data_IF_722987154693
#
_entry.id   IF_722987154693
#
_cell.length_a   1.000
_cell.length_b   1.000
_cell.length_c   1.000
_cell.angle_alpha   90.00
_cell.angle_beta   90.00
_cell.angle_gamma   90.00
#
_symmetry.space_group_name_H-M   'P 1'
#
loop_
_entity.id
_entity.type
_entity.pdbx_description
1 polymer ?
#
# COMPACT_ATOMS: atom_id res chain seq x y z
N UNK A 1 -32.99 -44.23 -20.56
CA UNK A 1 -33.18 -44.83 -22.11
C UNK A 1 -33.53 -43.34 -22.83
N UNK A 2 -32.91 -42.91 -23.09
CA UNK A 2 -33.30 -41.01 -23.80
C UNK A 2 -32.91 -41.59 -25.33
N UNK A 3 -33.85 -41.71 -26.06
CA UNK A 3 -33.61 -42.62 -27.61
C UNK A 3 -34.38 -41.06 -28.72
N UNK A 4 -33.59 -40.68 -29.28
CA UNK A 4 -33.84 -39.57 -30.08
C UNK A 4 -34.09 -40.05 -30.97
N UNK A 5 -35.54 -39.58 -31.56
CA UNK A 5 -35.98 -39.54 -32.82
C UNK A 5 -35.92 -38.70 -33.69
N UNK A 6 -35.37 -38.05 -34.76
CA UNK A 6 -34.94 -37.10 -35.78
C UNK A 6 -36.01 -37.15 -36.49
N UNK A 7 -37.00 -36.03 -36.03
CA UNK A 7 -38.38 -35.16 -36.59
C UNK A 7 -37.85 -33.66 -36.54
N UNK A 8 -37.08 -33.00 -37.92
CA UNK A 8 -36.90 -31.37 -37.80
C UNK A 8 -38.42 -30.83 -37.32
N UNK A 9 -38.47 -29.67 -36.98
CA UNK A 9 -37.55 -29.27 -35.95
C UNK A 9 -37.12 -28.77 -34.21
N UNK A 10 -36.22 -29.19 -33.68
CA UNK A 10 -35.97 -28.91 -32.56
C UNK A 10 -36.20 -30.11 -31.57
N UNK A 11 -35.55 -29.99 -30.16
CA UNK A 11 -35.34 -31.11 -29.71
C UNK A 11 -36.08 -31.23 -28.36
N UNK A 12 -36.95 -32.09 -28.53
CA UNK A 12 -38.09 -32.17 -27.89
C UNK A 12 -37.35 -32.67 -25.95
N UNK A 13 -37.62 -32.73 -25.15
CA UNK A 13 -37.37 -32.96 -23.90
C UNK A 13 -38.48 -33.14 -22.76
N UNK A 14 -38.60 -34.09 -22.36
CA UNK A 14 -39.79 -34.98 -21.62
C UNK A 14 -39.37 -34.65 -19.94
N UNK A 15 -40.30 -33.81 -19.23
CA UNK A 15 -39.89 -33.84 -18.40
C UNK A 15 -41.04 -34.52 -17.24
N UNK A 16 -40.69 -35.13 -16.36
CA UNK A 16 -41.86 -36.06 -15.60
C UNK A 16 -41.59 -35.55 -14.19
N UNK A 17 -42.72 -35.66 -13.47
CA UNK A 17 -42.73 -34.48 -12.15
C UNK A 17 -42.52 -35.97 -11.06
N UNK A 18 -42.05 -35.41 -10.18
CA UNK A 18 -41.40 -36.44 -8.99
C UNK A 18 -42.52 -37.11 -8.21
N UNK A 19 -43.58 -36.14 -8.11
CA UNK A 19 -45.14 -36.01 -7.62
C UNK A 19 -46.34 -35.89 -8.52
N UNK A 20 -47.64 -36.48 -8.28
CA UNK A 20 -48.88 -36.25 -8.72
C UNK A 20 -49.01 -35.05 -8.80
N UNK A 21 -49.77 -33.88 -9.43
CA UNK A 21 -50.20 -32.64 -8.92
C UNK A 21 -51.29 -32.88 -9.22
N UNK A 22 -51.80 -32.10 -7.50
CA UNK A 22 -53.39 -31.63 -6.96
C UNK A 22 -53.78 -30.91 -7.91
N UNK A 23 -55.18 -30.70 -7.77
CA UNK A 23 -55.98 -29.98 -8.91
C UNK A 23 -55.46 -28.41 -8.88
N UNK A 24 -55.13 -28.00 -7.77
CA UNK A 24 -55.01 -26.62 -7.01
C UNK A 24 -53.21 -26.73 -7.00
N UNK A 25 -52.42 -27.47 -7.40
CA UNK A 25 -51.63 -27.43 -6.86
C UNK A 25 -50.03 -26.28 -7.25
N UNK A 26 -49.34 -26.46 -7.17
CA UNK A 26 -48.49 -25.36 -7.99
C UNK A 26 -46.97 -25.51 -7.97
N UNK A 27 -46.25 -25.83 -8.82
CA UNK A 27 -44.97 -26.42 -9.06
C UNK A 27 -44.21 -25.52 -9.68
N UNK A 28 -43.22 -25.49 -9.09
CA UNK A 28 -42.00 -24.69 -9.95
C UNK A 28 -40.88 -25.56 -10.93
N UNK A 29 -40.49 -25.72 -11.80
CA UNK A 29 -39.77 -25.81 -12.36
C UNK A 29 -38.59 -25.20 -13.43
N UNK A 30 -37.28 -25.48 -13.14
CA UNK A 30 -36.16 -24.75 -13.89
C UNK A 30 -35.06 -25.50 -14.55
N UNK A 31 -35.21 -24.88 -16.38
CA UNK A 31 -34.83 -25.60 -17.22
C UNK A 31 -33.57 -25.00 -17.81
N UNK A 32 -32.79 -25.65 -17.32
CA UNK A 32 -31.40 -24.76 -17.90
C UNK A 32 -31.02 -25.68 -19.17
N UNK A 33 -30.26 -24.97 -20.27
CA UNK A 33 -29.91 -25.35 -21.18
C UNK A 33 -28.85 -24.72 -22.16
N UNK A 34 -27.78 -25.17 -22.77
CA UNK A 34 -26.90 -23.92 -23.04
C UNK A 34 -26.70 -24.62 -25.40
N UNK A 35 -26.67 -23.31 -26.17
CA UNK A 35 -27.27 -23.34 -27.46
C UNK A 35 -26.07 -22.76 -27.97
N UNK A 36 -26.00 -23.42 -28.99
CA UNK A 36 -24.48 -23.14 -30.35
C UNK A 36 -24.83 -21.42 -30.24
N UNK A 37 -23.84 -20.80 -30.05
CA UNK A 37 -24.23 -19.45 -30.65
C UNK A 37 -24.35 -18.75 -31.73
N UNK A 38 -23.72 -19.85 -32.78
CA UNK A 38 -23.21 -19.41 -34.01
C UNK A 38 -24.90 -19.26 -34.64
N UNK A 39 -25.91 -19.61 -34.23
CA UNK A 39 -27.16 -20.60 -34.88
C UNK A 39 -28.32 -18.76 -34.80
N UNK A 40 -27.93 -18.44 -33.61
CA UNK A 40 -28.48 -17.18 -32.70
C UNK A 40 -28.12 -16.08 -32.84
N UNK A 41 -26.96 -15.75 -32.74
CA UNK A 41 -26.18 -14.20 -33.19
C UNK A 41 -25.57 -14.09 -34.23
N UNK A 42 -25.96 -13.09 -34.98
CA UNK A 42 -25.46 -12.48 -35.91
C UNK A 42 -24.98 -11.03 -36.24
N UNK A 43 -23.28 -11.14 -36.63
CA UNK A 43 -22.41 -9.68 -36.81
C UNK A 43 -23.05 -9.10 -37.55
N UNK A 44 -23.25 -7.42 -37.34
CA UNK A 44 -23.94 -6.55 -38.37
C UNK A 44 -22.96 -5.22 -38.29
N UNK A 45 -21.51 -5.92 -38.54
CA UNK A 45 -20.62 -5.18 -38.68
C UNK A 45 -19.61 -5.45 -37.83
N UNK A 46 -18.90 -4.05 -37.35
CA UNK A 46 -17.52 -4.29 -36.49
C UNK A 46 -17.88 -4.50 -35.13
N UNK A 47 -18.97 -3.33 -34.79
CA UNK A 47 -19.10 -3.90 -33.55
C UNK A 47 -20.87 -3.55 -32.65
N UNK A 48 -22.18 -4.13 -34.16
CA UNK A 48 -23.09 -4.90 -33.80
C UNK A 48 -23.48 -6.11 -33.51
N UNK A 49 -24.51 -6.28 -33.27
CA UNK A 49 -24.59 -7.65 -32.93
C UNK A 49 -25.87 -7.64 -32.66
N UNK A 50 -26.87 -8.76 -33.20
CA UNK A 50 -28.22 -9.21 -33.36
C UNK A 50 -28.47 -10.40 -32.43
N UNK A 51 -29.00 -10.10 -31.60
CA UNK A 51 -29.44 -12.16 -31.17
C UNK A 51 -30.84 -12.14 -31.75
N UNK A 52 -31.16 -13.18 -32.53
CA UNK A 52 -32.09 -13.32 -33.02
C UNK A 52 -32.95 -14.66 -32.04
N UNK A 53 -34.30 -14.85 -31.49
CA UNK A 53 -34.72 -15.72 -30.13
C UNK A 53 -36.27 -15.57 -30.80
N UNK A 54 -36.33 -16.75 -31.36
CA UNK A 54 -38.08 -17.44 -31.74
C UNK A 54 -38.06 -18.43 -30.29
N UNK A 55 -39.34 -17.24 -30.23
CA UNK A 55 -39.81 -18.37 -28.63
C UNK A 55 -41.07 -19.12 -29.37
N UNK A 56 -41.11 -20.42 -29.35
CA UNK A 56 -42.07 -21.40 -29.80
C UNK A 56 -42.94 -21.57 -28.65
N UNK A 57 -44.39 -21.93 -28.89
CA UNK A 57 -45.21 -22.25 -27.82
C UNK A 57 -45.28 -23.37 -28.14
N UNK A 58 -45.08 -24.32 -26.95
CA UNK A 58 -45.62 -26.27 -26.61
C UNK A 58 -47.56 -26.03 -26.91
N UNK A 59 -47.90 -26.37 -27.85
CA UNK A 59 -49.43 -26.47 -28.53
C UNK A 59 -50.13 -26.47 -27.28
N UNK A 60 -49.97 -27.57 -26.01
CA UNK A 60 -50.43 -27.65 -25.30
C UNK A 60 -51.03 -26.98 -23.42
N UNK A 61 -50.33 -26.37 -24.24
CA UNK A 61 -50.14 -24.69 -23.05
C UNK A 61 -50.59 -23.53 -22.63
N UNK A 62 -51.43 -23.05 -21.61
CA UNK A 62 -51.70 -21.59 -21.29
C UNK A 62 -50.45 -21.39 -20.65
N UNK A 63 -49.99 -19.82 -21.58
CA UNK A 63 -49.39 -19.31 -20.37
C UNK A 63 -49.66 -17.56 -20.27
N UNK A 64 -49.91 -17.54 -18.87
CA UNK A 64 -50.17 -16.36 -18.28
C UNK A 64 -49.34 -15.26 -18.47
N UNK A 65 -47.93 -15.42 -18.07
CA UNK A 65 -46.78 -14.62 -17.94
C UNK A 65 -45.51 -14.75 -18.40
N UNK A 66 -45.13 -14.21 -19.19
CA UNK A 66 -43.66 -14.29 -19.52
C UNK A 66 -42.84 -13.46 -19.47
N UNK A 67 -41.81 -13.71 -18.66
CA UNK A 67 -40.41 -12.68 -18.75
C UNK A 67 -39.19 -12.87 -19.26
N UNK A 68 -38.83 -12.37 -20.27
CA UNK A 68 -37.76 -12.47 -21.13
C UNK A 68 -36.58 -11.39 -20.24
N UNK A 69 -35.23 -12.27 -19.69
CA UNK A 69 -34.22 -11.34 -19.47
C UNK A 69 -33.48 -11.82 -19.83
N UNK A 70 -32.51 -10.75 -20.70
CA UNK A 70 -31.21 -11.09 -21.40
C UNK A 70 -30.40 -10.25 -21.37
N UNK A 71 -29.13 -10.78 -20.29
CA UNK A 71 -27.90 -10.32 -19.65
C UNK A 71 -27.29 -10.42 -20.90
N UNK A 72 -27.02 -8.79 -21.08
CA UNK A 72 -25.81 -8.38 -22.03
C UNK A 72 -24.05 -8.51 -21.35
N UNK A 73 -23.54 -8.57 -22.62
CA UNK A 73 -21.87 -8.85 -21.34
C UNK A 73 -21.63 -7.90 -21.27
N UNK A 74 -20.24 -7.69 -20.76
CA UNK A 74 -19.76 -6.44 -19.71
C UNK A 74 -19.23 -5.61 -21.46
N UNK A 75 -19.61 -4.09 -20.96
CA UNK A 75 -19.38 -3.36 -21.92
C UNK A 75 -19.90 -3.01 -23.29
N UNK A 76 -21.39 -3.85 -23.42
CA UNK A 76 -22.32 -4.16 -24.54
C UNK A 76 -22.96 -2.58 -23.69
N UNK A 77 -23.44 -1.81 -25.13
CA UNK A 77 -24.85 -0.99 -24.79
C UNK A 77 -26.07 -2.07 -25.51
N UNK A 78 -27.11 -1.74 -25.13
CA UNK A 78 -28.53 -1.75 -25.84
C UNK A 78 -28.93 -0.67 -26.95
N UNK A 79 -28.58 -1.23 -28.13
CA UNK A 79 -29.51 0.02 -29.61
C UNK A 79 -30.69 -0.31 -29.54
N UNK A 80 -31.18 -1.27 -29.48
CA UNK A 80 -32.54 -1.39 -29.83
C UNK A 80 -33.07 -3.14 -29.50
N UNK A 81 -34.30 -3.04 -28.94
CA UNK A 81 -34.42 -4.27 -29.40
C UNK A 81 -36.22 -4.36 -30.21
N UNK A 82 -36.27 -4.70 -31.47
CA UNK A 82 -37.31 -4.91 -32.07
C UNK A 82 -37.82 -5.89 -31.90
N UNK A 83 -39.35 -5.53 -31.32
CA UNK A 83 -40.48 -6.30 -31.11
C UNK A 83 -41.88 -5.97 -31.96
N UNK A 84 -42.15 -7.17 -32.31
CA UNK A 84 -43.59 -6.92 -33.24
C UNK A 84 -44.61 -6.55 -32.16
N UNK A 85 -44.61 -5.07 -32.48
CA UNK A 85 -45.19 -4.05 -31.48
C UNK A 85 -46.79 -4.17 -30.61
N UNK A 86 -47.39 -5.19 -30.52
CA UNK A 86 -48.55 -4.98 -30.76
C UNK A 86 -49.19 -5.23 -28.68
N UNK A 87 -47.84 -5.71 -28.07
CA UNK A 87 -48.59 -6.13 -26.46
C UNK A 87 -46.90 -6.07 -25.69
N UNK A 88 -46.19 -5.77 -25.63
CA UNK A 88 -44.71 -5.29 -24.80
C UNK A 88 -45.79 -4.36 -23.81
N UNK A 89 -45.73 -4.08 -22.61
CA UNK A 89 -45.63 -3.55 -21.19
C UNK A 89 -44.96 -2.25 -21.06
N UNK A 90 -43.93 -2.40 -21.92
CA UNK A 90 -42.62 -1.78 -21.13
C UNK A 90 -41.66 -2.83 -21.59
N UNK A 91 -40.02 -2.17 -22.20
CA UNK A 91 -38.67 -2.46 -22.00
C UNK A 91 -37.84 -2.00 -20.70
N UNK A 92 -37.56 -2.41 -19.45
CA UNK A 92 -36.87 -2.12 -18.67
C UNK A 92 -35.41 -1.98 -18.72
N UNK A 93 -34.65 -1.08 -18.82
CA UNK A 93 -33.08 -1.42 -19.00
C UNK A 93 -32.44 -1.43 -17.38
N UNK A 94 -32.06 -2.44 -16.65
CA UNK A 94 -31.16 -2.08 -15.22
C UNK A 94 -29.87 -2.47 -15.27
N UNK A 95 -29.08 -1.71 -14.66
CA UNK A 95 -27.78 -2.04 -14.42
C UNK A 95 -27.35 -2.54 -13.44
N UNK A 96 -26.73 -3.74 -13.69
CA UNK A 96 -26.12 -5.14 -12.36
C UNK A 96 -24.86 -4.75 -12.45
N UNK A 97 -24.31 -4.36 -13.05
CA UNK A 97 -22.93 -3.59 -12.88
C UNK A 97 -22.23 -2.35 -13.30
N UNK A 98 -21.61 -1.76 -13.27
CA UNK A 98 -21.39 -0.21 -13.88
C UNK A 98 -20.83 -0.15 -15.51
N UNK A 99 -20.97 -1.66 -15.64
CA UNK A 99 -20.13 -2.40 -16.84
C UNK A 99 -21.13 -3.50 -17.75
N UNK A 100 -22.00 -3.27 -16.61
CA UNK A 100 -23.28 -4.60 -17.45
C UNK A 100 -24.86 -4.30 -17.78
N UNK A 101 -25.52 -4.29 -18.53
CA UNK A 101 -26.91 -3.95 -18.84
C UNK A 101 -27.55 -4.99 -18.61
N UNK A 102 -28.96 -5.51 -18.14
CA UNK A 102 -30.25 -6.90 -18.41
C UNK A 102 -31.22 -6.02 -18.53
N UNK A 103 -31.32 -6.42 -20.17
CA UNK A 103 -32.32 -6.28 -20.42
C UNK A 103 -33.76 -7.07 -20.21
N UNK A 104 -34.79 -6.37 -19.27
CA UNK A 104 -36.34 -7.14 -19.06
C UNK A 104 -37.48 -6.35 -19.63
N UNK A 105 -37.93 -8.05 -20.24
CA UNK A 105 -39.23 -7.48 -21.46
C UNK A 105 -40.47 -8.67 -20.56
N UNK A 106 -41.48 -7.71 -20.16
CA UNK A 106 -42.53 -8.68 -19.43
C UNK A 106 -43.68 -8.75 -20.73
N UNK A 107 -44.58 -9.59 -20.80
CA UNK A 107 -45.32 -9.86 -21.47
C UNK A 107 -46.65 -10.76 -20.68
N UNK A 108 -47.73 -10.22 -21.20
CA UNK A 108 -48.61 -10.60 -19.99
C UNK A 108 -50.03 -10.55 -20.97
N UNK A 109 -50.74 -11.76 -20.30
CA UNK A 109 -52.18 -12.58 -21.15
C UNK A 109 -51.85 -12.83 -22.61
N UNK A 110 -50.74 -13.49 -23.08
CA UNK A 110 -50.74 -14.08 -23.93
C UNK A 110 -51.28 -15.56 -24.80
N UNK A 111 -52.44 -15.18 -25.42
CA UNK A 111 -53.43 -16.02 -25.95
C UNK A 111 -53.19 -16.94 -27.37
N UNK A 112 -52.01 -16.08 -28.02
CA UNK A 112 -51.73 -16.36 -29.36
C UNK A 112 -50.20 -15.72 -29.50
N UNK A 113 -49.17 -17.14 -28.82
CA UNK A 113 -47.71 -16.92 -29.47
C UNK A 113 -47.59 -17.20 -30.81
N UNK A 114 -47.68 -16.44 -32.36
CA UNK A 114 -47.85 -16.63 -32.75
C UNK A 114 -45.82 -16.30 -32.99
N UNK A 115 -45.05 -17.13 -33.60
CA UNK A 115 -43.85 -17.15 -33.40
C UNK A 115 -43.12 -15.64 -33.21
N UNK A 116 -42.84 -15.59 -32.29
CA UNK A 116 -42.77 -14.24 -31.72
C UNK A 116 -41.22 -14.48 -31.91
N UNK A 117 -40.63 -13.74 -33.06
CA UNK A 117 -38.95 -13.25 -33.25
C UNK A 117 -38.66 -12.13 -32.11
N UNK A 118 -37.82 -12.32 -30.85
CA UNK A 118 -36.89 -10.71 -30.76
C UNK A 118 -35.67 -10.75 -31.20
N UNK A 119 -35.58 -9.83 -31.64
CA UNK A 119 -34.12 -9.05 -32.33
C UNK A 119 -33.66 -8.56 -31.22
N UNK A 120 -32.92 -8.94 -30.36
CA UNK A 120 -32.33 -8.02 -29.73
C UNK A 120 -30.49 -6.93 -30.07
N UNK A 121 -30.80 -6.11 -30.72
CA UNK A 121 -29.58 -5.55 -31.11
C UNK A 121 -28.35 -4.41 -30.16
N UNK A 122 -27.38 -5.23 -30.36
CA UNK A 122 -26.56 -4.43 -29.05
C UNK A 122 -25.59 -3.78 -29.52
N UNK A 123 -24.25 -3.22 -28.67
CA UNK A 123 -23.24 -3.07 -29.17
C UNK A 123 -22.18 -3.22 -28.67
N UNK A 124 -21.17 -4.14 -29.43
CA UNK A 124 -19.85 -5.36 -28.27
C UNK A 124 -18.43 -4.76 -28.74
N UNK A 125 -18.07 -3.82 -28.07
CA UNK A 125 -16.28 -3.44 -28.76
C UNK A 125 -15.42 -4.50 -28.21
N UNK A 126 -14.65 -5.26 -29.17
CA UNK A 126 -14.27 -6.61 -28.87
C UNK A 126 -13.07 -6.45 -28.28
N UNK A 127 -12.54 -5.25 -27.93
CA UNK A 127 -11.42 -4.63 -27.22
C UNK A 127 -11.81 -5.17 -25.73
N UNK A 128 -13.41 -5.15 -25.19
CA UNK A 128 -13.93 -5.28 -23.60
C UNK A 128 -13.41 -6.93 -23.56
N UNK A 129 -13.83 -7.85 -24.45
CA UNK A 129 -12.65 -9.30 -24.44
C UNK A 129 -11.76 -9.40 -24.03
N UNK A 130 -10.99 -7.97 -23.80
CA UNK A 130 -9.64 -8.01 -23.48
C UNK A 130 -9.71 -7.25 -21.67
N UNK A 131 -10.60 -6.82 -20.97
CA UNK A 131 -10.29 -6.03 -20.48
C UNK A 131 -9.82 -6.72 -19.27
N UNK A 132 -10.69 -7.93 -18.36
CA UNK A 132 -10.56 -8.56 -17.72
C UNK A 132 -9.14 -9.38 -17.57
N UNK A 133 -9.03 -9.93 -18.45
CA UNK A 133 -7.23 -10.42 -18.83
C UNK A 133 -5.84 -9.44 -19.00
N UNK A 134 -6.25 -8.32 -19.60
CA UNK A 134 -5.59 -7.01 -19.00
C UNK A 134 -5.30 -6.30 -18.01
N UNK A 135 -6.06 -6.18 -17.17
CA UNK A 135 -6.78 -5.62 -16.01
C UNK A 135 -5.83 -6.84 -14.89
N UNK A 136 -6.34 -7.72 -14.78
CA UNK A 136 -4.74 -8.75 -14.02
C UNK A 136 -3.56 -8.71 -14.85
N UNK A 137 -3.61 -8.35 -15.92
CA UNK A 137 -2.07 -8.38 -16.25
C UNK A 137 -1.49 -7.38 -15.81
N UNK A 138 -2.29 -5.90 -15.78
CA UNK A 138 -1.85 -4.61 -15.79
C UNK A 138 -1.40 -5.05 -13.72
N UNK A 139 -2.31 -5.61 -13.15
CA UNK A 139 -2.09 -5.66 -11.62
C UNK A 139 -0.74 -6.52 -11.39
N UNK A 140 -0.53 -7.53 -12.13
CA UNK A 140 0.75 -8.16 -12.09
C UNK A 140 2.06 -7.26 -12.45
N UNK A 141 1.47 -6.70 -13.09
CA UNK A 141 3.08 -6.13 -13.91
C UNK A 141 2.88 -4.64 -13.41
N UNK A 142 2.20 -3.67 -12.85
CA UNK A 142 1.97 -2.64 -11.89
C UNK A 142 2.25 -3.28 -10.30
N UNK A 143 2.03 -4.09 -10.12
CA UNK A 143 2.67 -4.87 -8.65
C UNK A 143 4.29 -5.25 -8.89
N UNK A 144 4.90 -5.76 -9.55
CA UNK A 144 5.94 -5.96 -10.27
C UNK A 144 6.53 -4.74 -10.35
N UNK A 145 6.19 -3.53 -11.05
CA UNK A 145 6.93 -2.41 -11.13
C UNK A 145 6.81 -1.36 -9.69
N UNK A 146 5.75 -1.58 -9.16
CA UNK A 146 5.58 -1.14 -7.54
C UNK A 146 6.50 -1.48 -6.57
N UNK A 147 7.13 -3.26 -7.09
CA UNK A 147 7.94 -3.90 -5.87
C UNK A 147 9.25 -3.72 -6.61
N UNK A 148 9.33 -3.39 -7.79
CA UNK A 148 10.56 -3.05 -8.52
C UNK A 148 11.21 -1.27 -7.93
N UNK A 149 10.29 -0.75 -8.03
CA UNK A 149 10.30 0.81 -7.21
C UNK A 149 10.73 0.99 -6.00
N UNK A 150 10.11 0.04 -5.42
CA UNK A 150 10.44 -0.07 -3.85
C UNK A 150 11.44 -0.73 -3.42
N UNK A 151 11.79 -1.73 -4.03
CA UNK A 151 13.25 -2.29 -4.32
C UNK A 151 14.41 -1.69 -5.15
N UNK A 152 14.24 -0.70 -6.09
CA UNK A 152 15.42 -0.03 -6.54
C UNK A 152 14.95 1.49 -5.23
N UNK A 153 14.06 1.87 -5.07
CA UNK A 153 14.29 2.64 -3.45
C UNK A 153 14.99 1.83 -2.65
N UNK A 154 14.99 0.50 -2.57
CA UNK A 154 15.60 0.00 -1.45
C UNK A 154 16.70 -0.51 -2.06
N UNK A 155 17.25 -0.04 -3.64
CA UNK A 155 18.78 -0.25 -3.93
C UNK A 155 19.58 -0.01 -3.91
N UNK A 156 19.29 1.43 -3.35
CA UNK A 156 20.01 2.37 -2.22
C UNK A 156 20.55 2.05 -0.67
N UNK A 157 19.36 0.95 -0.52
CA UNK A 157 19.38 0.77 1.25
C UNK A 157 19.12 -1.24 0.99
N UNK A 158 20.17 -2.08 0.58
CA UNK A 158 20.14 -3.75 0.70
C UNK A 158 19.42 -3.89 2.43
N UNK A 159 17.71 -4.21 2.18
CA UNK A 159 17.19 -4.59 3.35
C UNK A 159 17.49 -6.25 3.56
N UNK A 160 18.46 -7.09 3.48
CA UNK A 160 17.63 -8.45 4.23
C UNK A 160 17.04 -8.21 5.61
N UNK A 161 15.94 -9.05 5.32
CA UNK A 161 14.91 -9.27 6.75
C UNK A 161 16.10 -8.76 8.08
N UNK A 162 15.39 -7.98 9.05
CA UNK A 162 15.81 -7.54 10.33
C UNK A 162 16.52 -8.93 10.81
N UNK A 163 18.11 -8.71 10.52
CA UNK A 163 18.74 -8.88 11.45
C UNK A 163 18.98 -8.56 12.64
N UNK A 164 18.44 -8.37 13.92
CA UNK A 164 18.63 -8.11 15.45
C UNK A 164 20.25 -7.98 15.29
N UNK A 165 20.39 -6.63 15.16
CA UNK A 165 21.43 -5.95 15.03
C UNK A 165 22.25 -6.59 16.58
N UNK A 166 23.32 -7.12 16.19
CA UNK A 166 24.29 -8.04 17.34
C UNK A 166 24.05 -7.62 18.59
N UNK A 167 23.88 -7.86 19.50
CA UNK A 167 23.79 -7.19 21.15
C UNK A 167 25.01 -6.52 21.21
N UNK A 168 26.18 -7.63 20.65
CA UNK A 168 27.33 -6.82 20.39
C UNK A 168 28.03 -5.85 20.18
N UNK A 169 27.28 -5.59 18.81
CA UNK A 169 26.73 -4.32 18.21
C UNK A 169 27.01 -2.75 18.94
N UNK A 170 25.75 -3.39 19.38
CA UNK A 170 24.79 -1.98 20.35
C UNK A 170 25.74 -2.08 21.67
N UNK A 171 26.20 -3.03 22.22
CA UNK A 171 27.09 -2.71 23.03
C UNK A 171 28.29 -1.87 23.26
N UNK A 172 29.21 -2.18 21.92
CA UNK A 172 30.39 -1.35 21.34
C UNK A 172 29.99 -0.24 21.01
N UNK A 173 28.81 0.07 20.67
CA UNK A 173 28.53 1.44 19.90
C UNK A 173 28.08 2.22 21.51
N UNK A 174 27.78 1.65 22.55
CA UNK A 174 27.47 2.32 23.94
C UNK A 174 28.72 2.60 24.75
N UNK A 175 29.29 1.63 24.61
CA UNK A 175 30.77 1.87 25.28
C UNK A 175 32.01 2.78 24.53
N UNK A 176 31.63 3.04 23.01
CA UNK A 176 32.67 3.91 22.37
C UNK A 176 31.91 5.28 22.80
N UNK A 177 30.53 5.65 22.49
CA UNK A 177 29.69 6.57 23.23
C UNK A 177 30.53 7.36 24.52
N UNK A 178 30.37 6.15 25.40
CA UNK A 178 30.72 6.71 26.93
C UNK A 178 32.08 7.12 27.03
N UNK A 179 33.33 5.95 26.35
CA UNK A 179 34.49 6.19 26.01
C UNK A 179 34.41 7.74 26.00
N UNK A 180 33.82 7.97 24.76
CA UNK A 180 34.29 9.28 23.88
C UNK A 180 33.62 10.49 25.15
N UNK A 181 33.17 10.70 25.69
CA UNK A 181 32.59 10.94 26.97
C UNK A 181 33.39 11.52 27.90
N UNK A 182 34.20 10.44 28.06
CA UNK A 182 35.30 10.25 29.09
C UNK A 182 36.44 10.99 28.75
N UNK A 183 36.86 10.49 27.64
CA UNK A 183 37.93 11.35 27.12
C UNK A 183 38.00 13.13 26.92
N UNK A 184 36.78 13.52 26.01
CA UNK A 184 35.79 15.13 26.49
C UNK A 184 36.21 15.60 28.04
N UNK A 185 35.55 15.23 28.69
CA UNK A 185 35.62 14.94 30.02
C UNK A 185 36.93 15.02 30.88
N UNK A 186 37.80 14.23 30.80
CA UNK A 186 39.12 14.70 31.03
C UNK A 186 40.31 15.28 30.63
N UNK A 187 39.94 15.87 28.99
CA UNK A 187 40.42 16.72 28.21
C UNK A 187 39.74 18.38 29.06
N UNK A 188 38.77 18.41 29.55
CA UNK A 188 38.19 19.70 29.76
C UNK A 188 38.89 19.99 31.60
N UNK A 189 39.21 18.95 32.28
CA UNK A 189 39.54 18.89 33.70
C UNK A 189 41.07 18.83 33.42
N UNK A 190 41.75 18.69 32.66
CA UNK A 190 43.11 19.01 32.16
C UNK A 190 43.28 20.49 31.59
N UNK A 191 42.30 21.09 31.12
CA UNK A 191 42.99 22.57 30.60
C UNK A 191 42.31 23.57 32.22
N UNK A 192 41.21 22.62 32.82
CA UNK A 192 41.37 23.60 34.61
C UNK A 192 42.07 23.63 34.65
N UNK A 193 43.10 22.72 35.14
CA UNK A 193 44.14 22.17 36.11
C UNK A 193 45.61 23.12 35.44
N UNK A 194 45.14 23.31 34.20
CA UNK A 194 46.79 24.12 33.45
C UNK A 194 46.22 25.68 33.88
N UNK A 195 44.64 26.19 33.63
CA UNK A 195 44.47 27.12 33.96
C UNK A 195 44.74 27.55 35.12
N UNK A 196 44.51 26.37 36.01
CA UNK A 196 44.66 26.80 37.48
C UNK A 196 46.05 27.13 38.13
N UNK A 197 47.14 26.46 36.79
CA UNK A 197 48.72 26.53 37.14
C UNK A 197 49.29 25.25 37.87
N UNK A 198 48.44 24.26 38.05
CA UNK A 198 48.62 22.73 38.98
C UNK A 198 49.50 21.56 38.17
N UNK A 199 49.40 22.37 36.53
CA UNK A 199 50.42 21.29 35.89
C UNK A 199 51.14 22.26 34.94
N UNK A 200 52.50 21.90 34.22
CA UNK A 200 53.60 22.32 33.58
C UNK A 200 52.60 22.55 31.98
N UNK A 201 53.08 23.55 31.44
CA UNK A 201 52.95 23.29 29.99
C UNK A 201 53.32 22.35 29.54
N UNK A 202 54.63 21.59 29.68
CA UNK A 202 55.39 20.25 28.82
C UNK A 202 53.82 19.04 29.30
N UNK A 203 53.87 18.78 30.47
CA UNK A 203 52.90 18.23 30.99
C UNK A 203 51.46 17.78 30.42
N UNK A 204 51.06 18.97 30.07
CA UNK A 204 50.00 19.58 29.48
C UNK A 204 49.94 19.06 28.07
N UNK A 205 50.91 19.69 27.16
CA UNK A 205 51.00 19.40 25.78
C UNK A 205 51.13 17.67 25.45
N UNK A 206 51.64 17.13 26.56
CA UNK A 206 52.47 15.25 26.08
C UNK A 206 50.57 14.69 26.83
N UNK A 207 50.26 15.41 27.82
CA UNK A 207 49.27 14.40 27.88
C UNK A 207 47.84 14.73 26.82
N UNK A 208 47.39 15.68 26.64
CA UNK A 208 46.42 16.54 25.60
C UNK A 208 46.67 15.60 24.23
N UNK A 209 47.90 15.70 23.96
CA UNK A 209 48.11 14.59 22.54
C UNK A 209 48.00 13.08 22.77
N UNK A 210 47.85 12.81 24.10
CA UNK A 210 47.82 11.17 24.44
C UNK A 210 46.08 11.12 24.37
N UNK A 211 45.41 11.96 24.72
CA UNK A 211 44.16 11.81 24.90
C UNK A 211 43.45 12.45 23.62
N UNK A 212 43.97 13.38 22.67
CA UNK A 212 43.62 13.50 21.21
C UNK A 212 44.04 12.62 20.48
N UNK A 213 45.55 11.43 20.66
CA UNK A 213 45.28 10.18 19.83
C UNK A 213 43.85 8.92 20.60
N UNK A 214 43.91 9.18 21.58
CA UNK A 214 43.01 8.21 22.25
C UNK A 214 41.34 8.74 21.34
N UNK A 215 41.14 9.93 21.67
CA UNK A 215 40.11 10.42 21.04
C UNK A 215 39.82 10.13 19.49
N UNK A 216 40.73 10.27 18.57
CA UNK A 216 41.47 9.82 17.29
C UNK A 216 40.60 8.47 16.84
N UNK A 217 41.10 7.42 17.76
CA UNK A 217 41.15 6.00 17.37
C UNK A 217 39.24 5.99 18.09
N UNK A 218 38.85 6.26 19.06
CA UNK A 218 37.29 5.88 19.82
C UNK A 218 36.45 6.64 18.41
N UNK A 219 36.64 7.95 17.78
CA UNK A 219 36.05 8.47 16.75
C UNK A 219 35.98 7.58 15.17
N UNK A 220 37.13 7.09 14.96
CA UNK A 220 36.99 6.06 14.14
C UNK A 220 36.09 4.65 13.95
N UNK A 221 36.37 4.16 15.60
CA UNK A 221 35.45 3.45 15.88
C UNK A 221 34.06 3.54 16.17
N UNK A 222 33.73 5.00 16.52
CA UNK A 222 32.18 4.99 16.08
C UNK A 222 31.80 5.36 14.74
N UNK A 223 32.88 5.56 13.67
CA UNK A 223 32.07 5.97 12.73
C UNK A 223 31.65 4.39 12.02
N UNK A 224 32.82 3.26 12.38
CA UNK A 224 33.00 1.85 11.69
C UNK A 224 31.24 1.66 12.33
N UNK A 225 30.83 1.46 13.58
CA UNK A 225 29.75 1.36 14.65
C UNK A 225 28.54 2.00 13.76
N UNK A 226 28.50 3.01 14.08
CA UNK A 226 27.73 3.80 13.15
C UNK A 226 27.01 3.95 11.91
N UNK A 227 28.13 3.20 10.72
CA UNK A 227 27.36 2.57 9.75
C UNK A 227 27.04 1.38 9.50
N UNK A 228 27.16 0.58 10.38
CA UNK A 228 26.66 -0.91 10.83
C UNK A 228 25.37 -1.07 11.72
N UNK A 229 25.42 0.13 12.48
CA UNK A 229 23.88 0.18 12.90
C UNK A 229 22.99 1.35 12.10
N UNK A 230 23.58 1.68 11.25
CA UNK A 230 21.86 3.03 10.02
C UNK A 230 21.95 1.52 9.05
N UNK A 231 22.51 0.73 8.88
CA UNK A 231 22.68 -0.58 7.64
C UNK A 231 21.53 -1.16 8.85
N UNK A 232 21.44 -1.19 9.70
CA UNK A 232 20.71 -2.29 10.52
C UNK A 232 19.27 -2.32 10.39
N UNK A 233 18.69 -0.50 10.52
CA UNK A 233 17.55 -0.39 10.56
C UNK A 233 17.57 1.36 10.73
N UNK A 234 15.77 1.89 10.67
CA UNK A 234 15.63 3.30 10.55
C UNK A 234 15.65 4.11 11.80
N UNK A 235 15.44 3.05 13.07
CA UNK A 235 15.25 3.39 13.94
C UNK A 235 16.23 4.06 14.67
N UNK A 236 17.21 3.09 14.77
CA UNK A 236 18.78 3.39 14.89
C UNK A 236 19.38 4.44 14.30
N UNK A 237 19.24 4.63 13.09
CA UNK A 237 20.05 5.44 11.89
C UNK A 237 18.77 7.00 12.62
N UNK A 238 17.78 7.04 12.86
CA UNK A 238 17.07 8.41 13.64
C UNK A 238 17.54 8.41 15.10
N UNK A 239 17.80 7.56 15.69
CA UNK A 239 18.44 7.62 17.55
C UNK A 239 19.75 7.83 17.27
N UNK A 240 20.60 7.61 16.52
CA UNK A 240 22.35 8.15 16.52
C UNK A 240 21.80 9.78 15.45
N UNK A 241 21.46 10.10 14.86
CA UNK A 241 21.17 11.20 14.31
C UNK A 241 20.75 12.21 15.47
N UNK A 242 19.79 11.72 16.09
CA UNK A 242 19.49 12.55 17.45
C UNK A 242 20.68 12.68 18.50
N UNK A 243 21.54 11.48 18.80
CA UNK A 243 22.52 11.71 19.16
C UNK A 243 23.67 12.72 18.83
N UNK A 244 24.14 12.70 17.54
CA UNK A 244 24.73 13.77 16.84
C UNK A 244 24.21 14.94 17.40
N UNK A 245 22.86 15.24 16.72
CA UNK A 245 22.39 16.83 16.80
C UNK A 245 22.74 17.24 18.59
N UNK A 246 22.59 16.15 19.44
CA UNK A 246 22.42 16.73 20.57
C UNK A 246 23.62 17.31 21.38
N UNK A 247 24.92 15.98 20.74
CA UNK A 247 26.76 16.36 21.04
C UNK A 247 26.73 17.67 20.30
N UNK A 248 26.45 17.89 19.17
CA UNK A 248 26.65 19.39 18.25
C UNK A 248 26.65 20.14 18.91
N UNK A 249 24.99 19.99 19.26
CA UNK A 249 24.29 21.34 20.05
C UNK A 249 25.09 22.02 21.67
N UNK A 250 25.86 20.78 22.60
CA UNK A 250 26.47 20.56 23.63
C UNK A 250 27.74 21.20 23.67
N UNK A 251 28.62 21.16 21.61
CA UNK A 251 29.88 21.88 21.50
C UNK A 251 29.37 23.51 21.15
N UNK A 252 28.56 23.43 20.73
CA UNK A 252 28.41 24.59 20.40
C UNK A 252 28.21 25.92 21.28
N UNK A 253 27.38 24.97 22.25
CA UNK A 253 27.43 25.82 23.25
C UNK A 253 28.45 26.25 23.98
N UNK A 254 29.22 24.77 24.60
CA UNK A 254 30.67 25.30 25.20
C UNK A 254 31.72 26.05 24.49
N UNK A 255 31.97 26.26 23.19
CA UNK A 255 32.15 27.65 22.36
C UNK A 255 31.72 28.73 22.78
N UNK A 256 30.52 29.27 22.64
CA UNK A 256 29.66 30.14 23.18
C UNK A 256 29.65 30.36 24.59
N UNK A 257 29.98 29.89 25.24
CA UNK A 257 29.99 29.92 26.81
C UNK A 257 32.04 30.72 26.87
N UNK A 258 32.89 29.97 26.14
CA UNK A 258 34.11 30.60 25.92
C UNK A 258 34.43 31.89 25.26
N UNK A 259 33.65 32.22 24.35
CA UNK A 259 33.67 33.11 23.55
C UNK A 259 33.00 34.25 24.51
N UNK A 260 32.24 33.89 25.25
CA UNK A 260 31.48 34.83 26.33
C UNK A 260 32.12 35.34 27.68
N UNK A 261 32.97 34.37 27.85
CA UNK A 261 34.21 34.55 28.65
C UNK A 261 35.57 35.37 28.39
N UNK A 262 35.39 35.44 27.06
CA UNK A 262 36.70 36.25 26.30
C UNK A 262 36.47 37.72 26.47
N UNK A 263 35.21 37.76 26.10
CA UNK A 263 34.30 39.26 25.55
C UNK A 263 34.43 39.70 26.88
N UNK A 264 33.91 39.23 28.41
CA UNK A 264 33.97 40.03 29.63
C UNK A 264 35.32 40.23 29.89
N UNK A 265 36.25 39.54 29.99
CA UNK A 265 37.67 39.85 30.27
C UNK A 265 38.22 41.01 29.58
N UNK A 266 37.74 41.09 28.16
CA UNK A 266 38.02 42.32 27.22
C UNK A 266 37.40 43.26 27.58
N UNK A 267 36.34 43.42 28.73
CA UNK A 267 35.48 44.42 29.05
C UNK A 267 34.07 45.00 27.85
N UNK A 268 34.21 44.00 27.21
CA UNK A 268 32.81 44.31 26.07
C UNK A 268 31.38 44.17 26.80
N UNK A 269 31.62 43.20 27.69
CA UNK A 269 29.85 43.31 27.67
C UNK A 269 30.19 43.44 29.58
N UNK A 270 28.99 43.46 29.69
CA UNK A 270 28.80 44.06 31.62
C UNK A 270 28.66 42.42 31.96
N UNK A 271 28.43 42.41 33.66
CA UNK A 271 28.90 40.91 34.03
C UNK A 271 27.30 40.53 34.68
N UNK A 272 26.58 41.55 34.32
CA UNK A 272 24.90 41.20 34.37
C UNK A 272 24.62 40.24 32.92
N UNK A 273 24.86 41.50 31.78
CA UNK A 273 24.60 40.19 30.65
C UNK A 273 25.87 39.00 30.44
N UNK A 274 26.74 39.20 31.21
CA UNK A 274 27.43 37.46 31.19
C UNK A 274 27.09 36.38 32.18
N UNK A 275 26.26 36.87 33.12
CA UNK A 275 25.51 35.50 33.70
C UNK A 275 24.32 35.55 33.39
N UNK A 276 23.75 36.27 32.54
CA UNK A 276 21.92 35.85 31.54
C UNK A 276 22.58 34.64 30.53
N UNK A 277 23.82 35.62 29.92
CA UNK A 277 23.98 34.48 28.46
C UNK A 277 24.88 32.62 29.17
N UNK A 278 25.47 32.94 30.45
CA UNK A 278 26.44 31.82 31.08
C UNK A 278 25.04 30.79 31.50
N UNK A 279 23.96 31.32 32.20
CA UNK A 279 22.79 30.90 32.69
C UNK A 279 21.94 29.97 31.27
N UNK A 280 21.86 31.15 30.08
CA UNK A 280 21.00 30.16 29.24
C UNK A 280 21.75 29.61 28.44
N UNK A 281 23.05 29.19 28.18
CA UNK A 281 24.02 28.42 27.55
C UNK A 281 23.92 27.08 28.43
N UNK A 282 23.74 27.27 29.84
CA UNK A 282 24.11 26.60 30.93
C UNK A 282 22.60 24.97 30.57
N UNK A 283 21.40 25.94 30.86
CA UNK A 283 20.08 25.31 30.55
C UNK A 283 19.91 24.65 28.84
N UNK A 284 20.91 25.14 27.98
CA UNK A 284 20.80 24.40 26.42
C UNK A 284 21.57 23.37 26.90
N UNK A 285 22.28 23.18 27.36
CA UNK A 285 23.71 22.40 27.50
C UNK A 285 23.05 20.95 28.33
N UNK A 286 21.81 21.35 29.53
CA UNK A 286 21.50 20.06 30.29
C UNK A 286 20.24 19.84 29.60
N UNK A 287 19.58 20.33 29.06
CA UNK A 287 18.69 19.82 28.10
C UNK A 287 19.43 19.02 27.13
N UNK A 288 20.37 18.77 26.20
CA UNK A 288 21.36 18.73 25.49
C UNK A 288 21.79 17.02 25.86
N UNK A 289 22.23 17.09 26.79
CA UNK A 289 22.52 16.43 27.71
C UNK A 289 21.77 15.21 28.05
N UNK A 290 20.52 15.62 28.47
CA UNK A 290 19.28 15.23 28.64
C UNK A 290 18.54 14.12 27.66
N UNK A 291 18.94 14.67 26.39
CA UNK A 291 18.46 13.88 24.93
C UNK A 291 19.74 12.81 24.96
N UNK A 292 21.07 13.44 25.06
CA UNK A 292 21.98 12.24 24.82
C UNK A 292 22.19 10.90 25.58
N UNK A 293 21.75 11.50 27.38
CA UNK A 293 21.53 10.52 27.86
C UNK A 293 20.59 9.10 27.88
N UNK A 294 19.55 10.14 27.70
CA UNK A 294 17.93 9.41 27.46
C UNK A 294 17.92 8.14 25.84
N UNK A 295 18.73 8.68 24.92
CA UNK A 295 19.12 7.78 23.88
C UNK A 295 19.74 6.85 24.03
N UNK A 296 20.70 7.35 25.04
CA UNK A 296 21.78 5.75 25.39
C UNK A 296 20.98 5.27 26.58
N UNK A 297 19.93 5.35 27.17
CA UNK A 297 19.22 4.64 27.93
C UNK A 297 18.79 3.89 27.01
N UNK A 298 17.91 4.22 26.12
CA UNK A 298 17.15 3.48 25.22
C UNK A 298 17.84 1.92 24.20
N UNK A 299 19.08 2.50 23.93
CA UNK A 299 20.21 1.55 23.55
C UNK A 299 20.55 0.66 24.40
N UNK A 300 20.57 0.73 25.70
CA UNK A 300 20.65 0.22 27.01
C UNK A 300 19.66 -0.73 27.31
N UNK A 301 18.36 -0.41 26.84
CA UNK A 301 17.37 -1.27 27.62
C UNK A 301 17.04 -2.13 26.25
N UNK A 302 17.36 -1.76 25.32
CA UNK A 302 17.50 -2.88 23.78
C UNK A 302 18.14 -3.86 23.78
N UNK A 303 19.57 -3.90 24.71
CA UNK A 303 20.48 -5.14 25.25
C UNK A 303 19.89 -6.20 26.42
N UNK A 304 18.45 -5.65 26.44
CA UNK A 304 18.34 -6.81 28.43
C UNK A 304 16.85 -7.31 27.90
#
# INVERSE_FOLDING_TARGET
>A
DVRFSNESYGVVVKIYLSEKLRADGRIKIAVSYALPPQNYLVKDGWQNYVLKINLIRPDEWVIYKVALIVTLPEGASLIQVNEPITRAQGIRVESVSPFQERVFVEYHSVVRFEDVSINVSYQYMVFWAGLRPTLLAAAIVGSAIILFLLAKSSAHVGIPSPTPVSVEILRKFIEVCEEKNRIMSEMESLEEQSARGKISRRQYRLMRKNLEGQLSSVQKSFLDLKAKMEAAGRTYANMIKRLEEAEAEIEVMKRSISDVEVRYRRGEISAETRRSLLEDYRRRIDRAESVRDEILLRLKEEIL
#
